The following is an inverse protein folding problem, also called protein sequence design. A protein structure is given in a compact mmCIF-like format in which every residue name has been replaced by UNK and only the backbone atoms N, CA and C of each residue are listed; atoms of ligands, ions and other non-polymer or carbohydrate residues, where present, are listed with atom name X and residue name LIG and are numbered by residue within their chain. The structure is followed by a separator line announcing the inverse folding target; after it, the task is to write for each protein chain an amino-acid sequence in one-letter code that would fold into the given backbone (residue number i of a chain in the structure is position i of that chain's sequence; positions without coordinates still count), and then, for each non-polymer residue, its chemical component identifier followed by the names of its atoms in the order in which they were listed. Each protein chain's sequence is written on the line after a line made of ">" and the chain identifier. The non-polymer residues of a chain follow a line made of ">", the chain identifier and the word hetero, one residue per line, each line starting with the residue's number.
data_IF_762043625942
#
_entry.id   IF_762043625942
#
_cell.length_a   1.000
_cell.length_b   1.000
_cell.length_c   1.000
_cell.angle_alpha   90.00
_cell.angle_beta   90.00
_cell.angle_gamma   90.00
#
_symmetry.space_group_name_H-M   'P 1'
#
loop_
_entity.id
_entity.type
_entity.pdbx_description
1 polymer ?
#
# COMPACT_ATOMS: atom_id res chain seq x y z
N UNK A 1 9.00 -8.31 9.91
CA UNK A 1 8.25 -9.51 8.96
C UNK A 1 9.17 -10.80 9.64
N UNK A 2 8.10 -12.30 9.69
CA UNK A 2 8.73 -13.40 10.43
C UNK A 2 8.33 -14.47 9.82
N UNK A 3 9.31 -15.21 9.99
CA UNK A 3 8.99 -16.54 9.64
C UNK A 3 8.67 -17.87 10.71
N UNK A 4 7.70 -18.59 10.34
CA UNK A 4 6.60 -19.41 11.09
C UNK A 4 6.13 -20.96 10.37
N UNK A 5 6.96 -21.10 9.23
CA UNK A 5 6.17 -22.01 8.52
C UNK A 5 5.47 -21.52 7.37
N UNK A 6 5.21 -19.93 7.51
CA UNK A 6 4.60 -19.00 7.08
C UNK A 6 5.47 -17.60 6.83
N UNK A 7 5.07 -16.80 5.89
CA UNK A 7 6.16 -15.61 6.00
C UNK A 7 4.61 -14.28 6.18
N UNK A 8 5.26 -14.17 7.69
CA UNK A 8 4.30 -13.05 8.55
C UNK A 8 5.08 -11.37 8.04
N UNK A 9 3.79 -10.65 7.56
CA UNK A 9 4.16 -9.57 7.10
C UNK A 9 3.02 -8.54 7.98
N UNK A 10 3.88 -8.02 9.16
CA UNK A 10 3.05 -7.42 9.95
C UNK A 10 3.08 -5.79 9.24
N UNK A 11 1.72 -5.25 8.73
CA UNK A 11 1.77 -3.85 7.82
C UNK A 11 1.66 -2.74 9.21
N UNK A 12 2.56 -1.70 8.75
CA UNK A 12 2.73 -0.41 9.86
C UNK A 12 2.21 0.62 9.44
N UNK A 13 1.54 1.68 9.48
CA UNK A 13 0.90 2.84 8.82
C UNK A 13 -1.08 2.76 8.53
N UNK A 14 -1.69 3.65 7.99
CA UNK A 14 -2.93 3.91 8.00
C UNK A 14 -2.88 4.34 6.94
N UNK A 15 -4.72 4.35 5.92
CA UNK A 15 -4.73 5.36 4.93
C UNK A 15 -5.66 6.61 5.54
N UNK A 16 -6.02 7.52 5.43
CA UNK A 16 -7.12 8.81 5.51
C UNK A 16 -7.68 8.83 3.77
N UNK A 17 -8.82 8.29 3.82
CA UNK A 17 -9.62 8.74 2.89
C UNK A 17 -10.79 9.91 2.77
N UNK A 18 -10.62 11.03 2.08
CA UNK A 18 -11.25 11.88 1.70
C UNK A 18 -12.61 11.72 0.64
N UNK A 19 -13.77 11.72 1.04
CA UNK A 19 -14.90 11.93 0.20
C UNK A 19 -15.44 13.16 0.22
N UNK A 20 -14.95 13.86 -0.91
CA UNK A 20 -16.09 15.60 -0.85
C UNK A 20 -17.45 15.50 -1.05
N UNK A 21 -17.65 14.73 -1.45
CA UNK A 21 -18.86 14.65 -2.08
C UNK A 21 -20.01 14.62 -0.33
N UNK A 22 -19.17 14.02 0.86
CA UNK A 22 -20.12 14.01 1.77
C UNK A 22 -19.11 14.84 2.90
N UNK A 23 -17.59 15.41 2.74
CA UNK A 23 -17.87 15.89 3.57
C UNK A 23 -16.86 14.55 4.83
N UNK A 24 -16.65 13.46 4.07
CA UNK A 24 -16.48 12.41 5.15
C UNK A 24 -15.18 12.17 5.33
N UNK A 25 -14.31 11.76 5.93
CA UNK A 25 -13.16 11.44 6.17
C UNK A 25 -13.17 9.71 6.71
N UNK A 26 -12.16 8.54 6.08
CA UNK A 26 -12.60 7.29 6.52
C UNK A 26 -11.22 7.13 7.04
N UNK A 27 -10.71 6.23 8.38
CA UNK A 27 -9.73 5.99 8.65
C UNK A 27 -9.38 4.20 8.17
N UNK A 28 -8.83 4.36 7.59
CA UNK A 28 -8.42 2.64 6.70
C UNK A 28 -7.24 1.91 7.11
N UNK A 29 -7.20 0.99 7.73
CA UNK A 29 -6.29 0.23 8.51
C UNK A 29 -5.19 -0.70 7.09
N UNK A 30 -3.81 -0.85 7.51
CA UNK A 30 -3.33 -1.84 6.59
C UNK A 30 -3.01 -3.28 7.25
N UNK A 31 -4.13 -4.19 6.45
CA UNK A 31 -4.13 -5.38 7.02
C UNK A 31 -2.89 -6.26 6.90
N UNK A 32 -2.95 -6.82 7.68
CA UNK A 32 -1.22 -7.85 8.17
C UNK A 32 -1.30 -9.14 6.54
N UNK A 33 -0.45 -9.18 6.28
CA UNK A 33 -0.85 -10.35 5.49
C UNK A 33 0.00 -11.77 5.84
N UNK A 34 -0.52 -12.62 5.46
CA UNK A 34 0.12 -14.09 5.30
C UNK A 34 0.93 -14.99 4.50
N UNK A 35 1.81 -14.84 3.70
CA UNK A 35 1.79 -15.56 2.54
C UNK A 35 2.00 -17.28 3.07
N UNK A 36 1.06 -18.00 2.46
CA UNK A 36 0.99 -19.32 2.95
C UNK A 36 1.17 -20.25 1.83
N UNK A 37 1.66 -21.55 1.65
CA UNK A 37 1.49 -22.90 0.67
C UNK A 37 2.99 -22.92 -0.01
N UNK A 38 4.08 -22.61 1.28
CA UNK A 38 4.99 -23.36 0.85
C UNK A 38 5.60 -24.49 0.97
N UNK A 39 4.71 -25.42 1.49
CA UNK A 39 4.64 -26.95 1.63
C UNK A 39 4.03 -27.53 0.44
N UNK A 40 3.13 -26.56 -0.26
CA UNK A 40 2.42 -27.20 -1.77
C UNK A 40 3.51 -26.65 -2.93
N UNK A 41 4.31 -26.09 -2.43
CA UNK A 41 4.67 -24.91 -3.65
C UNK A 41 4.09 -23.76 -4.35
N UNK A 42 2.68 -23.51 -3.33
CA UNK A 42 1.68 -22.32 -4.14
C UNK A 42 1.40 -21.86 -3.52
N UNK A 43 2.58 -20.56 -3.40
CA UNK A 43 2.26 -19.66 -2.52
C UNK A 43 1.08 -18.45 -2.31
N UNK A 44 0.51 -18.06 -1.86
CA UNK A 44 -0.74 -17.45 -1.91
C UNK A 44 -0.49 -16.38 -0.98
N UNK A 45 -1.17 -14.77 -0.82
CA UNK A 45 -1.54 -13.73 0.32
C UNK A 45 -2.91 -14.58 0.81
N UNK A 46 -2.84 -14.41 2.35
CA UNK A 46 -3.83 -14.49 2.97
C UNK A 46 -3.89 -12.99 3.79
N UNK A 47 -5.16 -12.75 4.14
CA UNK A 47 -5.65 -11.93 5.06
C UNK A 47 -5.95 -12.46 6.38
N UNK A 48 -5.93 -12.41 7.65
CA UNK A 48 -6.03 -12.74 8.40
C UNK A 48 -7.07 -11.47 9.82
N UNK A 49 -7.63 -11.91 10.53
CA UNK A 49 -8.29 -11.11 11.78
C UNK A 49 -9.50 -9.91 11.46
N UNK A 50 -9.69 -9.48 12.16
CA UNK A 50 -10.42 -8.30 12.72
C UNK A 50 -10.05 -6.99 12.44
N UNK A 51 -10.60 -5.95 11.04
CA UNK A 51 -10.14 -4.87 11.05
C UNK A 51 -11.39 -3.72 11.20
N UNK A 52 -11.29 -2.56 12.03
CA UNK A 52 -12.41 -1.58 11.84
C UNK A 52 -12.16 -0.49 10.36
N UNK A 53 -12.56 0.00 10.15
CA UNK A 53 -12.87 1.03 8.72
C UNK A 53 -13.95 2.12 9.62
N UNK A 54 -13.44 3.00 9.78
CA UNK A 54 -14.07 4.30 11.15
C UNK A 54 -14.35 5.52 10.07
N UNK A 55 -15.28 5.63 10.09
CA UNK A 55 -15.91 7.19 9.24
C UNK A 55 -16.30 8.11 9.96
N UNK A 56 -15.90 9.35 9.85
CA UNK A 56 -16.45 10.77 10.35
C UNK A 56 -17.89 10.92 10.54
N UNK A 57 -18.84 10.01 9.89
CA UNK A 57 -20.10 9.93 9.71
C UNK A 57 -21.09 9.32 11.43
N UNK A 58 -19.63 8.71 11.87
CA UNK A 58 -20.13 7.90 13.41
C UNK A 58 -20.21 6.19 12.71
N UNK A 59 -20.27 6.10 11.25
CA UNK A 59 -20.58 4.62 10.86
C UNK A 59 -18.85 3.66 10.88
N UNK A 60 -19.36 2.62 11.48
CA UNK A 60 -17.92 1.76 11.05
C UNK A 60 -18.43 0.18 10.26
N UNK A 61 -17.06 -0.03 9.68
CA UNK A 61 -17.14 -1.34 9.06
C UNK A 61 -16.05 -1.86 9.90
N UNK A 62 -16.73 -3.27 10.59
CA UNK A 62 -15.79 -4.41 11.08
C UNK A 62 -15.48 -5.56 10.07
N UNK A 63 -14.21 -5.61 9.69
CA UNK A 63 -14.18 -6.43 8.69
C UNK A 63 -13.32 -7.96 9.45
N UNK A 64 -14.23 -9.20 9.64
CA UNK A 64 -13.05 -10.12 10.35
C UNK A 64 -12.93 -11.27 8.62
N UNK A 65 -11.14 -11.32 8.55
CA UNK A 65 -10.67 -12.05 7.73
C UNK A 65 -10.62 -13.45 8.30
N UNK A 66 -11.12 -14.52 7.20
CA UNK A 66 -10.53 -15.62 7.35
C UNK A 66 -10.39 -16.29 6.48
N UNK A 67 -9.52 -17.33 7.06
CA UNK A 67 -8.49 -18.30 5.72
C UNK A 67 -8.72 -19.69 5.65
N UNK A 68 -7.80 -20.43 5.29
CA UNK A 68 -8.38 -21.95 4.58
C UNK A 68 -7.78 -22.76 5.92
N UNK A 69 -8.63 -23.42 6.60
CA UNK A 69 -8.18 -23.89 8.01
C UNK A 69 -8.94 -23.56 9.35
N UNK A 70 -9.36 -22.35 9.10
CA UNK A 70 -10.08 -21.58 10.22
C UNK A 70 -11.50 -22.01 9.86
N UNK A 71 -11.98 -22.60 10.85
CA UNK A 71 -13.96 -22.95 10.90
C UNK A 71 -14.81 -23.33 9.42
N UNK A 72 -13.83 -24.12 8.56
CA UNK A 72 -14.27 -24.43 7.50
C UNK A 72 -14.31 -23.57 6.30
N UNK A 73 -13.61 -22.52 6.63
CA UNK A 73 -13.38 -21.25 5.96
C UNK A 73 -12.57 -21.41 4.43
N UNK A 74 -13.82 -20.85 3.32
CA UNK A 74 -12.57 -20.88 2.06
C UNK A 74 -11.33 -20.15 2.05
N UNK A 75 -10.48 -19.65 1.08
CA UNK A 75 -9.10 -19.22 1.17
C UNK A 75 -10.08 -18.09 1.26
N UNK A 76 -9.14 -16.94 1.50
CA UNK A 76 -9.51 -15.29 1.40
C UNK A 76 -11.23 -15.20 1.49
N UNK A 77 -11.38 -15.77 2.59
CA UNK A 77 -13.11 -15.95 3.35
C UNK A 77 -13.13 -14.01 4.26
N UNK A 78 -14.11 -13.64 4.20
CA UNK A 78 -14.40 -12.58 4.87
C UNK A 78 -15.62 -12.28 5.26
N UNK A 79 -16.50 -12.09 6.69
CA UNK A 79 -17.64 -11.41 6.97
C UNK A 79 -17.49 -10.36 7.18
N UNK A 80 -18.17 -8.77 7.21
CA UNK A 80 -18.22 -7.64 7.40
C UNK A 80 -19.52 -7.45 8.22
N UNK A 81 -19.71 -6.55 8.53
CA UNK A 81 -20.74 -5.74 9.13
C UNK A 81 -20.69 -4.42 9.60
N UNK A 82 -21.46 -3.24 8.86
CA UNK A 82 -21.32 -2.11 8.74
C UNK A 82 -22.83 -1.19 10.04
N UNK A 83 -22.09 -1.04 11.06
CA UNK A 83 -23.11 -0.23 12.41
C UNK A 83 -22.76 0.86 12.62
N UNK A 84 -23.79 1.96 13.34
CA UNK A 84 -23.36 3.16 13.93
C UNK A 84 -22.40 3.12 15.00
N UNK A 85 -21.90 3.95 15.64
CA UNK A 85 -20.68 3.70 16.80
C UNK A 85 -21.12 4.03 17.80
N UNK A 86 -22.88 4.48 17.82
CA UNK A 86 -23.13 4.79 18.97
C UNK A 86 -24.08 3.14 19.69
N UNK A 87 -24.43 2.17 18.25
CA UNK A 87 -25.64 1.22 18.44
C UNK A 87 -24.71 -0.05 17.28
N UNK A 88 -23.54 -0.29 18.59
CA UNK A 88 -22.92 -1.61 18.08
C UNK A 88 -23.18 -2.86 17.81
N UNK A 89 -24.38 -2.48 18.55
CA UNK A 89 -25.03 -4.12 18.58
C UNK A 89 -26.52 -4.52 17.35
N UNK A 90 -26.20 -2.82 16.30
CA UNK A 90 -27.50 -3.25 15.35
C UNK A 90 -26.24 -2.44 14.28
N UNK A 91 -26.05 -4.23 13.23
CA UNK A 91 -25.84 -3.76 12.06
C UNK A 91 -26.89 -2.68 11.33
N UNK A 92 -26.36 -2.09 10.62
CA UNK A 92 -27.08 -1.58 9.06
C UNK A 92 -27.28 -2.67 7.86
N UNK A 93 -25.92 -2.79 7.70
CA UNK A 93 -25.40 -3.83 6.56
C UNK A 93 -24.72 -5.12 6.47
N UNK A 94 -24.41 -6.04 6.02
CA UNK A 94 -23.29 -7.16 6.24
C UNK A 94 -23.23 -7.69 5.44
N UNK A 95 -22.23 -8.10 5.11
CA UNK A 95 -21.48 -8.80 3.95
C UNK A 95 -20.80 -9.70 4.12
N UNK A 96 -20.52 -10.76 3.37
CA UNK A 96 -20.02 -12.34 3.55
C UNK A 96 -19.57 -12.68 2.16
N UNK A 97 -18.43 -13.13 1.65
CA UNK A 97 -17.96 -14.42 0.80
C UNK A 97 -16.23 -13.64 0.59
N UNK A 98 -15.50 -14.17 -0.26
CA UNK A 98 -14.37 -14.04 -0.47
C UNK A 98 -13.97 -12.93 -1.27
N UNK A 99 -13.30 -12.35 -0.97
CA UNK A 99 -12.46 -11.06 -1.18
C UNK A 99 -11.93 -10.84 -3.07
N UNK A 100 -11.39 -12.14 -3.28
CA UNK A 100 -10.54 -12.50 -4.29
C UNK A 100 -11.34 -13.30 -5.37
N UNK A 101 -12.54 -13.11 -5.34
CA UNK A 101 -14.00 -13.94 -5.87
C UNK A 101 -14.82 -13.18 -6.08
N UNK A 102 -15.61 -12.79 -4.87
CA UNK A 102 -17.11 -12.13 -4.95
C UNK A 102 -17.34 -11.93 -3.75
N UNK A 103 -18.98 -11.24 -3.24
CA UNK A 103 -19.33 -11.16 -2.05
C UNK A 103 -21.27 -10.68 -2.30
N UNK A 104 -21.86 -10.98 -1.05
CA UNK A 104 -22.91 -10.37 -0.85
C UNK A 104 -23.09 -9.29 0.01
N UNK A 105 -24.12 -8.89 -0.25
CA UNK A 105 -24.44 -7.83 0.37
C UNK A 105 -25.71 -7.91 1.02
N UNK A 106 -26.19 -7.51 2.55
CA UNK A 106 -27.50 -8.14 3.01
C UNK A 106 -27.74 -6.35 3.92
N UNK A 107 -29.30 -6.47 3.54
CA UNK A 107 -29.88 -5.38 4.79
C UNK A 107 -30.03 -6.13 5.91
N UNK A 108 -29.15 -5.80 6.77
CA UNK A 108 -29.33 -6.21 8.34
C UNK A 108 -30.91 -5.99 8.65
N UNK A 109 -31.48 -5.24 8.61
CA UNK A 109 -32.60 -4.83 8.97
C UNK A 109 -33.80 -5.36 8.58
N UNK A 110 -33.77 -5.62 7.06
CA UNK A 110 -34.99 -6.84 6.19
C UNK A 110 -34.31 -8.13 5.88
N UNK A 111 -33.27 -8.30 5.81
CA UNK A 111 -32.74 -9.61 5.57
C UNK A 111 -32.46 -9.55 4.17
N UNK A 112 -32.89 -8.60 3.15
CA UNK A 112 -32.48 -8.70 1.87
C UNK A 112 -31.47 -8.32 1.84
N UNK A 113 -31.15 -9.24 0.17
CA UNK A 113 -29.95 -9.65 -0.41
C UNK A 113 -30.21 -7.96 -1.49
N UNK A 114 -29.13 -6.81 -1.41
CA UNK A 114 -29.37 -6.01 -2.30
C UNK A 114 -28.33 -5.93 -3.26
N UNK A 115 -27.03 -6.31 -3.05
CA UNK A 115 -26.33 -6.59 -4.19
C UNK A 115 -25.23 -7.94 -3.98
N UNK A 116 -25.13 -8.34 -4.94
CA UNK A 116 -24.10 -9.38 -5.37
C UNK A 116 -22.43 -8.90 -5.83
N UNK A 117 -21.76 -9.11 -5.67
CA UNK A 117 -20.33 -8.82 -6.55
C UNK A 117 -19.47 -9.35 -6.96
N UNK A 118 -19.15 -9.62 -8.02
CA UNK A 118 -18.12 -10.63 -8.65
C UNK A 118 -16.99 -10.10 -9.27
N UNK A 119 -15.61 -10.12 -8.63
CA UNK A 119 -14.99 -9.59 -8.99
C UNK A 119 -14.21 -9.55 -10.21
N UNK A 120 -14.38 -10.93 -11.19
CA UNK A 120 -14.14 -11.25 -12.22
C UNK A 120 -14.74 -10.54 -13.66
N UNK A 121 -16.06 -10.09 -13.09
CA UNK A 121 -17.23 -9.16 -13.90
C UNK A 121 -16.59 -8.06 -14.70
N UNK A 122 -16.86 -7.87 -16.50
CA UNK A 122 -16.33 -7.61 -16.68
C UNK A 122 -16.47 -5.73 -16.66
N UNK A 123 -17.98 -5.54 -15.47
CA UNK A 123 -18.21 -4.00 -15.11
C UNK A 123 -17.19 -3.44 -13.92
N UNK A 124 -16.85 -4.56 -13.35
CA UNK A 124 -15.89 -4.48 -12.19
C UNK A 124 -14.35 -4.69 -12.68
N UNK A 125 -13.82 -4.18 -13.97
CA UNK A 125 -12.40 -4.35 -14.19
C UNK A 125 -12.01 -2.66 -13.84
N UNK A 126 -10.83 -3.28 -13.69
CA UNK A 126 -10.22 -2.18 -12.95
C UNK A 126 -9.78 -1.08 -13.93
N UNK A 127 -10.16 0.26 -13.45
CA UNK A 127 -9.87 1.07 -14.67
C UNK A 127 -8.28 1.21 -15.04
N UNK A 128 -8.32 1.42 -16.54
CA UNK A 128 -6.71 1.59 -16.87
C UNK A 128 -6.18 2.68 -16.41
N UNK A 129 -4.80 2.53 -16.12
CA UNK A 129 -3.59 3.93 -15.64
C UNK A 129 -2.94 4.30 -17.26
N UNK A 130 -3.22 5.05 -17.71
CA UNK A 130 -2.27 5.50 -18.68
C UNK A 130 -1.16 5.95 -17.79
N UNK A 131 -0.30 5.29 -18.56
CA UNK A 131 1.94 5.27 -18.00
C UNK A 131 2.25 6.10 -19.15
N UNK A 132 3.28 6.60 -18.64
CA UNK A 132 4.06 7.64 -19.91
C UNK A 132 5.18 5.86 -20.85
N UNK A 133 5.41 6.29 -22.53
CA UNK A 133 6.61 5.07 -22.47
C UNK A 133 7.67 5.26 -21.49
N UNK A 134 8.46 3.98 -21.55
CA UNK A 134 10.05 3.92 -20.51
C UNK A 134 10.59 4.68 -21.17
N UNK A 135 10.75 5.59 -22.45
CA UNK A 135 11.74 6.06 -22.47
C UNK A 135 11.53 7.63 -22.09
N UNK A 136 10.56 7.60 -21.95
CA UNK A 136 9.71 9.11 -21.92
C UNK A 136 9.84 9.44 -20.10
N UNK A 137 10.19 8.31 -19.04
CA UNK A 137 9.58 8.44 -18.04
C UNK A 137 11.06 8.52 -17.24
N UNK A 138 11.10 9.85 -15.70
CA UNK A 138 12.75 9.94 -15.29
C UNK A 138 13.22 8.75 -14.36
N UNK A 139 14.45 8.84 -14.93
CA UNK A 139 15.70 7.58 -14.75
C UNK A 139 14.80 7.12 -13.23
N UNK A 140 14.60 7.76 -11.88
CA UNK A 140 14.09 7.25 -10.75
C UNK A 140 12.05 7.09 -10.90
N UNK A 141 11.83 6.79 -12.27
CA UNK A 141 10.45 6.17 -12.03
C UNK A 141 10.16 4.72 -11.92
N UNK A 142 10.03 3.62 -11.45
CA UNK A 142 9.80 2.71 -11.40
C UNK A 142 10.28 1.42 -12.33
N UNK A 143 9.35 1.87 -13.28
CA UNK A 143 9.25 0.92 -14.56
C UNK A 143 10.80 0.98 -15.26
N UNK A 144 11.18 2.39 -15.61
CA UNK A 144 12.64 2.76 -15.89
C UNK A 144 13.59 2.09 -15.28
N UNK A 145 13.67 2.39 -13.83
CA UNK A 145 14.86 2.12 -13.19
C UNK A 145 14.95 0.87 -12.60
N UNK A 146 13.65 0.29 -13.13
CA UNK A 146 13.94 -1.62 -12.78
C UNK A 146 13.99 -2.87 -14.30
N UNK A 147 13.58 -1.69 -15.17
CA UNK A 147 13.36 -2.25 -16.29
C UNK A 147 14.06 -3.35 -17.12
N UNK A 148 15.77 -3.88 -16.97
CA UNK A 148 16.97 -4.57 -16.91
C UNK A 148 16.25 -5.72 -16.27
N UNK A 149 15.88 -5.47 -14.85
CA UNK A 149 15.33 -6.53 -14.01
C UNK A 149 14.24 -6.85 -14.47
N UNK A 150 13.11 -6.19 -15.02
CA UNK A 150 12.17 -6.26 -15.03
C UNK A 150 12.13 -7.63 -16.34
N UNK A 151 12.76 -7.60 -17.77
CA UNK A 151 13.43 -7.86 -18.56
C UNK A 151 13.66 -9.41 -18.58
N UNK A 152 15.12 -9.16 -17.80
CA UNK A 152 15.72 -10.62 -17.60
C UNK A 152 14.75 -11.82 -16.60
N UNK A 153 13.74 -10.91 -16.26
CA UNK A 153 12.90 -12.16 -15.18
C UNK A 153 11.41 -12.65 -16.15
N UNK A 154 11.21 -11.80 -17.36
CA UNK A 154 10.23 -12.33 -17.91
C UNK A 154 10.85 -13.46 -19.18
N UNK A 155 12.31 -12.87 -19.18
CA UNK A 155 13.11 -13.62 -20.07
C UNK A 155 12.93 -15.27 -19.19
N UNK A 156 13.20 -15.62 -17.63
CA UNK A 156 13.63 -16.64 -16.79
C UNK A 156 15.31 -16.28 -16.76
N UNK A 157 15.69 -15.51 -17.02
CA UNK A 157 17.32 -15.37 -17.35
C UNK A 157 17.33 -14.88 -15.71
N UNK A 158 17.68 -15.76 -14.75
CA UNK A 158 17.98 -15.37 -13.46
C UNK A 158 19.01 -15.11 -12.50
N UNK A 159 20.21 -15.16 -13.54
CA UNK A 159 21.33 -14.50 -13.44
C UNK A 159 21.14 -12.99 -13.60
N UNK A 160 21.46 -13.13 -14.92
CA UNK A 160 20.88 -11.65 -15.56
C UNK A 160 20.06 -10.42 -14.64
N UNK A 161 19.02 -10.62 -14.19
CA UNK A 161 18.05 -10.58 -13.54
C UNK A 161 18.81 -9.92 -11.98
N UNK A 162 20.15 -10.80 -11.27
CA UNK A 162 20.80 -10.78 -9.98
C UNK A 162 21.66 -9.61 -10.66
N UNK A 163 22.40 -9.75 -11.88
CA UNK A 163 23.42 -8.78 -11.67
C UNK A 163 22.72 -7.11 -11.83
N UNK A 164 21.54 -7.14 -12.75
CA UNK A 164 20.85 -5.82 -13.50
C UNK A 164 20.40 -5.41 -12.09
N UNK A 165 19.93 -6.30 -11.22
CA UNK A 165 19.36 -5.70 -9.65
C UNK A 165 20.81 -5.14 -8.77
N UNK A 166 21.72 -5.87 -8.67
CA UNK A 166 23.26 -5.55 -7.63
C UNK A 166 23.57 -4.12 -8.75
N UNK A 167 23.73 -4.05 -9.91
CA UNK A 167 23.60 -2.58 -10.36
C UNK A 167 22.78 -1.40 -9.49
N UNK A 168 21.46 -1.81 -9.80
CA UNK A 168 20.83 -0.82 -9.52
C UNK A 168 20.77 -0.24 -7.80
N UNK A 169 21.08 -1.59 -7.22
CA UNK A 169 21.61 -1.39 -5.33
C UNK A 169 22.51 -0.75 -5.40
N UNK A 170 23.46 -0.73 -5.97
CA UNK A 170 24.94 -0.12 -5.49
C UNK A 170 24.97 1.16 -6.11
N UNK A 171 24.00 1.57 -7.37
CA UNK A 171 24.20 3.28 -8.05
C UNK A 171 23.42 3.82 -6.37
N UNK A 172 22.39 3.36 -5.72
CA UNK A 172 21.75 3.98 -4.73
C UNK A 172 22.76 4.06 -3.58
N UNK A 173 23.11 3.11 -3.51
CA UNK A 173 24.63 2.71 -2.17
C UNK A 173 25.09 3.84 -2.62
N UNK A 174 25.92 3.99 -3.53
CA UNK A 174 26.92 5.42 -3.96
C UNK A 174 26.13 6.32 -3.75
N UNK A 175 24.99 6.81 -4.14
CA UNK A 175 24.24 7.87 -4.08
C UNK A 175 24.50 8.84 -2.67
N UNK A 176 23.75 7.82 -1.81
CA UNK A 176 23.36 8.09 -0.17
C UNK A 176 24.88 8.15 0.11
N UNK A 177 25.86 7.41 0.19
CA UNK A 177 27.16 7.28 0.42
C UNK A 177 28.17 8.84 -0.19
N UNK A 178 27.55 9.40 -1.15
CA UNK A 178 27.77 11.14 -1.40
C UNK A 178 27.08 11.96 -0.84
N UNK A 179 25.98 11.91 -1.04
CA UNK A 179 25.06 12.88 0.01
C UNK A 179 25.52 12.95 0.94
N UNK A 180 26.00 11.57 2.23
CA UNK A 180 26.44 11.63 2.96
C UNK A 180 27.78 12.48 3.47
N UNK A 181 28.78 12.25 2.56
CA UNK A 181 29.84 13.02 2.63
C UNK A 181 29.79 14.83 2.50
N UNK A 182 28.62 14.76 1.46
CA UNK A 182 28.70 16.56 1.19
C UNK A 182 27.93 16.80 2.58
N UNK A 183 27.36 16.09 3.42
CA UNK A 183 26.43 16.59 4.53
C UNK A 183 24.91 16.78 4.13
N UNK A 184 24.88 16.52 3.23
CA UNK A 184 23.65 16.39 2.40
C UNK A 184 22.01 15.28 3.22
N UNK A 185 21.11 15.79 3.15
CA UNK A 185 19.86 14.60 3.99
C UNK A 185 19.46 14.52 2.63
N UNK A 186 19.00 13.57 2.53
CA UNK A 186 17.96 13.05 1.03
C UNK A 186 16.68 13.47 1.41
N UNK A 187 15.84 14.15 1.44
CA UNK A 187 14.15 14.70 1.36
C UNK A 187 13.36 13.87 0.30
N UNK A 188 12.09 13.50 0.78
CA UNK A 188 11.11 12.50 -0.69
C UNK A 188 10.92 13.64 -1.07
N UNK A 189 10.87 13.47 -2.70
CA UNK A 189 10.11 14.54 -3.22
C UNK A 189 8.54 14.82 -3.52
N UNK A 190 8.01 13.91 -2.88
CA UNK A 190 6.27 14.45 -2.86
C UNK A 190 5.72 14.22 -1.45
N UNK A 191 6.23 13.80 -0.95
CA UNK A 191 6.06 13.56 0.80
C UNK A 191 6.68 14.20 1.89
N UNK A 192 5.95 14.82 2.93
CA UNK A 192 6.64 14.98 3.93
C UNK A 192 6.25 14.30 5.47
N UNK A 193 6.89 13.96 6.40
CA UNK A 193 6.60 13.53 7.50
C UNK A 193 5.93 14.89 8.39
N UNK A 194 4.87 14.49 9.18
CA UNK A 194 4.50 15.45 10.05
C UNK A 194 4.62 14.63 11.74
N UNK A 195 4.51 15.57 12.85
CA UNK A 195 4.34 14.90 14.36
C UNK A 195 3.17 14.37 14.46
N UNK A 196 2.93 13.27 15.08
CA UNK A 196 1.91 12.59 15.02
C UNK A 196 0.81 12.97 15.99
N UNK A 197 0.95 13.87 16.63
CA UNK A 197 0.22 14.77 17.72
C UNK A 197 -0.37 15.68 16.84
N UNK A 198 -0.14 16.42 15.41
CA UNK A 198 -0.38 16.87 15.04
C UNK A 198 -1.95 16.16 13.44
N UNK A 199 -1.75 14.98 13.83
CA UNK A 199 -2.81 14.03 12.85
C UNK A 199 -3.91 14.21 13.52
N UNK A 200 -5.00 15.48 13.61
CA UNK A 200 -6.25 15.26 13.88
C UNK A 200 -6.98 14.57 13.39
N UNK A 201 -7.29 13.89 12.25
CA UNK A 201 -7.98 13.31 11.09
C UNK A 201 -7.97 11.77 12.02
N UNK A 202 -6.82 11.19 12.60
CA UNK A 202 -6.49 10.10 13.37
C UNK A 202 -7.28 9.95 14.40
N UNK A 203 -6.78 11.07 15.12
CA UNK A 203 -7.04 11.21 17.25
C UNK A 203 -8.80 11.50 17.15
N UNK A 204 -9.18 12.12 16.10
CA UNK A 204 -10.68 11.82 16.00
C UNK A 204 -11.61 10.64 15.78
N UNK A 205 -10.98 10.03 14.55
CA UNK A 205 -11.62 8.84 14.27
C UNK A 205 -11.00 7.56 14.87
N UNK A 206 -10.16 7.54 15.50
CA UNK A 206 -9.39 6.61 16.34
C UNK A 206 -10.08 6.84 17.66
N UNK A 207 -10.24 7.73 18.44
CA UNK A 207 -11.28 8.32 19.64
C UNK A 207 -12.78 7.29 20.17
N UNK A 208 -11.81 6.71 21.09
CA UNK A 208 -12.79 5.43 21.88
C UNK A 208 -12.34 4.39 21.36
N UNK A 209 -11.61 3.74 20.45
CA UNK A 209 -11.08 2.57 19.76
C UNK A 209 -9.64 2.31 20.69
N UNK A 210 -9.63 0.84 20.16
CA UNK A 210 -7.87 0.42 20.64
C UNK A 210 -6.98 0.96 19.64
N UNK A 211 -7.11 1.89 18.39
CA UNK A 211 -6.18 2.00 17.55
C UNK A 211 -5.21 2.77 18.24
N UNK A 212 -3.92 2.76 18.33
CA UNK A 212 -2.83 3.37 18.34
C UNK A 212 -2.10 3.90 17.24
N UNK A 213 -1.61 5.32 17.22
CA UNK A 213 -1.04 5.83 16.35
C UNK A 213 0.55 5.13 16.55
N UNK A 214 1.10 4.57 15.33
CA UNK A 214 2.68 3.91 15.29
C UNK A 214 3.12 4.88 14.75
N UNK A 215 3.45 6.01 15.09
CA UNK A 215 4.51 7.07 14.24
C UNK A 215 5.56 7.23 14.65
N UNK A 216 6.22 6.70 15.73
CA UNK A 216 7.57 6.22 16.17
C UNK A 216 7.76 5.32 14.98
N UNK A 217 7.34 4.01 14.69
CA UNK A 217 7.30 3.05 13.68
C UNK A 217 7.63 3.30 12.39
N UNK A 218 7.03 4.88 11.67
CA UNK A 218 6.94 5.62 10.19
C UNK A 218 7.61 6.29 10.30
N UNK A 219 8.12 7.09 11.68
CA UNK A 219 9.16 8.01 11.29
C UNK A 219 8.24 9.28 11.19
N UNK A 220 7.19 9.82 11.86
CA UNK A 220 5.91 10.83 11.71
C UNK A 220 5.34 10.07 10.96
N UNK A 221 4.40 10.60 10.50
CA UNK A 221 2.89 10.50 9.47
C UNK A 221 3.75 11.21 8.36
N UNK A 222 3.78 9.99 7.71
CA UNK A 222 3.81 10.95 6.31
C UNK A 222 2.78 11.21 5.34
N UNK A 223 2.41 12.27 4.62
CA UNK A 223 1.46 13.05 3.63
C UNK A 223 2.04 13.29 2.50
N UNK A 224 0.81 13.81 1.55
CA UNK A 224 2.00 14.27 0.22
C UNK A 224 2.01 15.48 0.75
N UNK A 225 3.18 16.45 0.00
CA UNK A 225 3.54 17.42 0.12
C UNK A 225 3.11 18.25 -1.13
N UNK A 226 1.75 18.94 -0.68
CA UNK A 226 1.12 19.74 -2.50
C UNK A 226 1.81 20.53 -2.78
N UNK A 227 2.19 21.52 -1.95
CA UNK A 227 3.00 22.99 -2.41
C UNK A 227 4.29 22.22 -2.73
N UNK A 228 5.12 20.83 -3.22
CA UNK A 228 5.68 20.17 -4.28
C UNK A 228 5.52 19.56 -5.23
N UNK A 229 3.59 19.29 -4.95
CA UNK A 229 3.32 18.90 -6.22
C UNK A 229 3.08 19.97 -7.33
N UNK A 230 2.62 21.03 -7.06
CA UNK A 230 2.59 22.90 -7.84
C UNK A 230 4.38 22.65 -7.98
N UNK A 231 5.23 22.53 -7.36
CA UNK A 231 6.50 23.39 -7.28
C UNK A 231 7.36 21.96 -7.63
N UNK A 232 7.43 21.47 -8.47
CA UNK A 232 8.42 19.99 -8.41
C UNK A 232 10.19 20.64 -8.13
N UNK A 233 10.57 20.56 -6.79
CA UNK A 233 11.89 21.07 -6.96
C UNK A 233 12.89 20.03 -7.76
N UNK A 234 13.76 20.89 -8.48
CA UNK A 234 14.06 20.31 -9.81
C UNK A 234 15.31 18.92 -9.05
N UNK A 235 14.73 17.89 -9.08
CA UNK A 235 15.27 16.38 -9.19
C UNK A 235 16.94 16.72 -8.71
N UNK A 236 17.67 15.68 -7.73
CA UNK A 236 18.54 15.90 -7.47
C UNK A 236 19.43 15.99 -8.64
N UNK A 237 19.97 16.73 -9.12
CA UNK A 237 20.46 16.74 -11.05
C UNK A 237 21.70 15.03 -10.77
N UNK A 238 21.27 14.66 -11.56
CA UNK A 238 21.89 13.57 -12.38
C UNK A 238 22.71 14.55 -13.50
N UNK A 239 23.71 15.13 -12.75
CA UNK A 239 24.74 15.56 -13.41
C UNK A 239 25.39 14.38 -13.70
N UNK A 240 26.02 14.18 -14.87
CA UNK A 240 27.57 13.14 -15.45
C UNK A 240 28.83 14.23 -14.76
N UNK A 241 28.90 13.72 -13.90
CA UNK A 241 30.52 14.29 -14.20
C UNK A 241 30.91 14.24 -15.10
N UNK A 242 31.86 15.73 -15.77
CA UNK A 242 32.26 15.91 -17.01
C UNK A 242 33.57 15.37 -16.73
N UNK A 243 34.02 13.66 -17.12
CA UNK A 243 34.82 13.34 -17.40
C UNK A 243 35.89 13.88 -18.44
N UNK A 244 36.64 15.17 -17.79
CA UNK A 244 37.88 15.32 -18.99
C UNK A 244 38.01 14.84 -19.76
N UNK A 245 38.16 15.24 -21.04
CA UNK A 245 38.53 14.39 -22.31
C UNK A 245 40.48 14.72 -21.84
N UNK A 246 41.37 13.89 -22.09
CA UNK A 246 42.32 14.08 -22.73
C UNK A 246 42.23 14.84 -24.04
N UNK A 247 43.15 15.78 -23.62
CA UNK A 247 43.74 16.87 -24.75
C UNK A 247 44.48 15.82 -25.55
N UNK A 248 43.84 15.63 -27.26
CA UNK A 248 44.67 15.11 -28.03
C UNK A 248 45.58 16.55 -28.74
N UNK A 249 46.95 16.55 -28.50
CA UNK A 249 47.51 17.22 -29.02
C UNK A 249 48.60 16.35 -30.05
N UNK A 250 49.14 16.41 -31.15
CA UNK A 250 49.25 15.74 -32.25
C UNK A 250 50.78 14.91 -32.09
#
# INVERSE_FOLDING_TARGET
>A
MSFSGNVNIQQIGHAVIHIDRFDEDYLVPLPNVTIRGFLSACLYPEIVGTYTINSSSGHVSEINFSGTGIFRSKRNSFEARVYHRDNPGKSCYELSGVWSKGWKIIDSRTGELLQTYDVDAVENAPAPIEIAPIEKQDPLESRRAWRDVISALKEGNYQAASIAKQKVEEAQRRRRSDEKKRGETWMPLFFRNFPGNEHKVFHRLAEGTSWQLLDKETKGVWRVDEERLDHPSPSPSLVPSSGSAPSRSW
#
